data_IF_317631462545
#
_entry.id   IF_317631462545
#
_cell.length_a   1.000
_cell.length_b   1.000
_cell.length_c   1.000
_cell.angle_alpha   90.00
_cell.angle_beta   90.00
_cell.angle_gamma   90.00
#
_symmetry.space_group_name_H-M   'P 1'
#
loop_
_entity.id
_entity.type
_entity.pdbx_description
1 polymer ?
#
# COMPACT_ATOMS: atom_id res chain seq x y z
N UNK A 1 -4.75 13.48 17.16
CA UNK A 1 -4.19 11.54 17.05
C UNK A 1 -4.76 10.65 17.04
N UNK A 2 -4.69 10.47 18.31
CA UNK A 2 -5.86 9.25 19.01
C UNK A 2 -7.20 9.09 17.87
N UNK A 3 -7.94 10.21 17.05
CA UNK A 3 -9.11 9.62 16.32
C UNK A 3 -8.56 9.37 14.88
N UNK A 4 -7.41 9.97 14.50
CA UNK A 4 -6.92 9.39 13.16
C UNK A 4 -6.36 7.82 13.53
N UNK A 5 -5.71 7.36 14.53
CA UNK A 5 -5.32 6.03 14.55
C UNK A 5 -6.66 5.30 14.64
N UNK A 6 -7.40 5.47 15.36
CA UNK A 6 -8.92 4.85 15.17
C UNK A 6 -9.18 4.47 14.03
N UNK A 7 -9.50 5.58 13.22
CA UNK A 7 -10.37 5.72 11.27
C UNK A 7 -9.09 5.18 10.95
N UNK A 8 -7.64 4.52 11.16
CA UNK A 8 -6.70 3.77 10.31
C UNK A 8 -6.98 2.60 10.56
N UNK A 9 -6.98 2.33 11.54
CA UNK A 9 -7.38 1.09 12.24
C UNK A 9 -8.61 0.29 11.77
N UNK A 10 -9.52 1.10 12.00
CA UNK A 10 -10.91 0.25 10.85
C UNK A 10 -10.63 0.58 9.27
N UNK A 11 -9.52 1.66 8.59
CA UNK A 11 -9.94 0.76 7.50
C UNK A 11 -8.87 -0.18 6.83
N UNK A 12 -7.98 -0.30 8.12
CA UNK A 12 -7.20 -1.12 7.43
C UNK A 12 -8.52 -3.03 7.49
N UNK A 13 -8.72 -3.21 8.69
CA UNK A 13 -9.60 -4.14 9.46
C UNK A 13 -11.04 -4.16 8.13
N UNK A 14 -11.29 -3.12 7.58
CA UNK A 14 -12.38 -2.69 7.01
C UNK A 14 -11.71 -3.58 5.02
N UNK A 15 -10.63 -3.26 4.92
CA UNK A 15 -9.82 -3.43 3.66
C UNK A 15 -9.35 -5.20 3.97
N UNK A 16 -9.13 -5.52 4.73
CA UNK A 16 -8.59 -6.75 5.19
C UNK A 16 -9.57 -7.59 4.85
N UNK A 17 -11.27 -7.49 5.95
CA UNK A 17 -12.18 -8.30 5.78
C UNK A 17 -13.00 -8.67 4.49
N UNK A 18 -12.59 -7.25 3.30
CA UNK A 18 -13.14 -6.80 2.16
C UNK A 18 -12.44 -7.43 0.92
N UNK A 19 -11.29 -8.17 1.80
CA UNK A 19 -9.88 -8.43 0.52
C UNK A 19 -9.49 -7.35 -0.19
N UNK A 20 -9.76 -6.13 0.11
CA UNK A 20 -8.89 -5.12 -1.07
C UNK A 20 -10.31 -4.40 -1.88
N UNK A 21 -11.94 -4.76 -1.39
CA UNK A 21 -12.85 -4.02 -2.32
C UNK A 21 -13.54 -2.99 -1.59
N UNK A 22 -13.02 -2.60 -0.37
CA UNK A 22 -13.35 -1.13 0.17
C UNK A 22 -12.01 -0.46 0.84
N UNK A 23 -11.56 0.49 -0.04
CA UNK A 23 -11.03 1.13 0.57
C UNK A 23 -11.35 2.21 0.68
N UNK A 24 -12.76 2.66 0.20
CA UNK A 24 -12.85 4.14 0.97
C UNK A 24 -12.64 4.59 2.25
N UNK A 25 -12.82 3.99 3.02
CA UNK A 25 -11.91 4.43 4.25
C UNK A 25 -10.61 4.98 4.40
N UNK A 26 -10.03 4.63 3.42
CA UNK A 26 -8.26 5.06 3.71
C UNK A 26 -8.63 6.72 2.49
N UNK A 27 -10.01 6.53 2.16
CA UNK A 27 -9.48 7.94 0.85
C UNK A 27 -10.47 8.74 1.42
N UNK A 28 -11.04 8.46 2.82
CA UNK A 28 -11.50 9.43 3.61
C UNK A 28 -10.84 10.68 4.73
N UNK A 29 -9.89 9.72 5.10
CA UNK A 29 -8.56 10.12 5.31
C UNK A 29 -7.42 10.70 4.91
N UNK A 30 -7.36 11.29 3.73
CA UNK A 30 -6.50 11.46 2.43
C UNK A 30 -6.88 13.02 2.57
N UNK A 31 -5.59 14.10 2.87
CA UNK A 31 -5.81 15.23 2.37
C UNK A 31 -6.23 15.29 0.88
N UNK A 32 -6.68 16.45 0.29
CA UNK A 32 -6.44 16.83 -1.08
C UNK A 32 -5.20 17.09 -1.99
N UNK A 33 -4.25 17.22 -0.65
CA UNK A 33 -2.89 17.13 -1.58
C UNK A 33 -1.93 16.11 -1.29
N UNK A 34 -2.33 15.32 -0.69
CA UNK A 34 -1.32 13.69 -0.29
C UNK A 34 -0.41 13.49 -1.40
N UNK A 35 0.54 13.20 -1.12
CA UNK A 35 1.67 12.30 -1.88
C UNK A 35 1.72 11.04 -1.42
N UNK A 36 1.37 10.01 -2.25
CA UNK A 36 1.50 8.72 -1.82
C UNK A 36 2.56 7.90 -2.84
N UNK A 37 3.45 7.39 -2.22
CA UNK A 37 4.99 6.66 -2.46
C UNK A 37 5.37 5.57 -2.07
N UNK A 38 6.05 4.68 -2.69
CA UNK A 38 6.45 3.47 -2.45
C UNK A 38 7.86 3.26 -2.47
N UNK A 39 8.11 2.12 -1.63
CA UNK A 39 9.65 1.49 -1.72
C UNK A 39 9.88 1.66 -3.40
N UNK A 40 9.24 1.37 -4.43
CA UNK A 40 9.12 0.56 -5.82
C UNK A 40 9.38 2.00 -6.71
N UNK A 41 10.80 2.23 -6.99
CA UNK A 41 11.51 3.25 -7.46
C UNK A 41 10.89 3.19 -9.70
N UNK A 42 10.32 4.58 -9.52
CA UNK A 42 9.70 4.96 -11.08
C UNK A 42 10.88 4.69 -11.80
N UNK A 43 12.01 4.87 -11.68
CA UNK A 43 13.20 4.44 -12.61
C UNK A 43 13.43 2.97 -13.21
N UNK A 44 12.72 1.99 -12.09
CA UNK A 44 12.89 0.96 -12.25
C UNK A 44 11.49 0.15 -12.50
N UNK A 45 10.83 0.08 -12.02
CA UNK A 45 9.54 -0.35 -11.77
C UNK A 45 8.41 0.43 -12.99
N UNK A 46 8.83 1.62 -13.34
CA UNK A 46 7.32 2.40 -14.21
C UNK A 46 6.87 3.57 -13.14
N UNK A 47 6.75 4.89 -13.77
CA UNK A 47 5.42 5.50 -12.84
C UNK A 47 4.28 5.02 -12.33
N UNK A 48 3.93 4.09 -13.13
CA UNK A 48 2.08 3.84 -12.76
C UNK A 48 2.49 3.20 -11.34
N UNK A 49 3.58 2.17 -11.16
CA UNK A 49 3.99 1.83 -9.56
C UNK A 49 4.72 2.51 -8.93
N UNK A 50 5.68 3.20 -9.28
CA UNK A 50 6.49 3.75 -8.21
C UNK A 50 6.09 5.52 -8.07
N UNK A 51 5.29 6.11 -8.59
CA UNK A 51 5.01 7.55 -8.80
C UNK A 51 5.99 8.41 -8.58
N UNK A 52 5.98 9.21 -7.49
CA UNK A 52 4.79 9.44 -6.62
C UNK A 52 4.04 10.27 -7.18
N UNK A 53 2.62 9.63 -6.49
CA UNK A 53 1.33 10.29 -7.12
C UNK A 53 1.05 11.40 -5.72
N UNK A 54 0.83 12.86 -6.66
CA UNK A 54 0.65 14.01 -5.77
C UNK A 54 -0.95 14.23 -6.25
N UNK A 55 -1.67 14.38 -5.23
CA UNK A 55 -3.11 14.92 -5.01
C UNK A 55 -3.98 13.58 -4.69
N UNK A 56 -5.62 13.73 -4.06
CA UNK A 56 -5.99 12.80 -4.00
C UNK A 56 -6.76 12.20 -5.21
N UNK A 57 -7.07 12.53 -6.30
CA UNK A 57 -7.07 12.25 -7.76
C UNK A 57 -6.25 10.80 -8.34
N UNK A 58 -4.72 11.57 -8.23
CA UNK A 58 -3.71 10.20 -8.46
C UNK A 58 -3.72 9.43 -7.31
N UNK A 59 -3.85 9.49 -6.51
CA UNK A 59 -3.62 8.43 -5.28
C UNK A 59 -4.95 7.41 -5.80
N UNK A 60 -6.40 7.99 -5.67
CA UNK A 60 -7.45 7.09 -6.13
C UNK A 60 -6.87 6.37 -7.45
N UNK A 61 -6.67 7.22 -8.46
CA UNK A 61 -6.63 6.16 -9.30
C UNK A 61 -5.34 5.11 -9.20
N UNK A 62 -4.33 4.79 -8.38
CA UNK A 62 -3.47 4.44 -8.40
C UNK A 62 -4.17 3.46 -8.04
N UNK A 63 -4.84 3.57 -6.30
CA UNK A 63 -5.45 2.43 -6.21
C UNK A 63 -6.14 1.45 -6.90
N UNK A 64 -6.76 2.34 -7.79
CA UNK A 64 -7.86 1.22 -9.02
C UNK A 64 -7.06 0.70 -9.88
N UNK A 65 -6.36 1.08 -10.48
CA UNK A 65 -5.04 0.26 -11.15
C UNK A 65 -4.56 -0.75 -10.66
N UNK A 66 -4.47 -0.76 -9.03
CA UNK A 66 -3.78 -1.72 -8.29
C UNK A 66 -4.93 -2.78 -8.03
N UNK A 67 -6.40 -2.34 -8.12
CA UNK A 67 -7.39 -3.52 -7.92
C UNK A 67 -7.33 -3.93 -9.24
N UNK A 68 -6.93 -3.78 -10.10
CA UNK A 68 -7.63 -3.86 -11.48
C UNK A 68 -6.10 -5.34 -11.60
N UNK A 69 -4.53 -5.30 -11.26
CA UNK A 69 -4.15 -5.59 -11.53
C UNK A 69 -3.08 -7.21 -10.50
N UNK A 70 -3.81 -6.36 -9.00
CA UNK A 70 -3.74 -7.28 -7.96
C UNK A 70 -5.03 -7.23 -7.09
N UNK A 71 -4.91 -9.31 -6.78
CA UNK A 71 -5.73 -9.75 -5.27
C UNK A 71 -5.15 -9.65 -4.41
N UNK A 72 -5.71 -8.47 -3.37
CA UNK A 72 -5.05 -8.78 -1.71
C UNK A 72 -6.25 -9.61 -1.26
N UNK A 73 -4.97 -10.56 -0.94
CA UNK A 73 -5.61 -11.63 0.27
C UNK A 73 -5.59 -11.50 1.55
N UNK A 74 -4.63 -10.61 1.85
CA UNK A 74 -4.66 -10.51 3.37
C UNK A 74 -4.19 -9.25 3.72
N UNK A 75 -4.46 -8.45 5.04
CA UNK A 75 -3.42 -6.94 5.23
C UNK A 75 -3.92 -6.96 7.38
N UNK A 76 -2.69 -7.84 7.32
CA UNK A 76 -3.50 -7.92 9.11
C UNK A 76 -2.28 -6.94 9.83
N UNK A 77 -3.22 -6.62 10.56
CA UNK A 77 -2.44 -5.11 11.44
C UNK A 77 -1.77 -6.08 12.99
N UNK A 78 -0.67 -5.43 13.15
CA UNK A 78 0.09 -5.82 14.14
C UNK A 78 0.73 -4.84 15.07
N UNK A 79 0.32 -3.76 14.43
CA UNK A 79 0.56 -2.99 15.67
C UNK A 79 0.68 -1.27 14.70
N UNK A 80 0.47 -0.64 15.58
CA UNK A 80 -0.10 0.84 14.95
C UNK A 80 0.48 1.76 15.79
N UNK A 81 1.75 2.70 15.67
CA UNK A 81 2.43 3.63 16.71
C UNK A 81 2.57 5.05 15.98
N UNK A 82 1.99 5.77 16.69
CA UNK A 82 1.89 7.17 16.52
C UNK A 82 2.97 8.21 17.21
N UNK A 83 3.95 9.35 16.68
CA UNK A 83 4.58 9.58 17.24
C UNK A 83 4.72 11.45 16.61
N UNK A 84 4.43 12.41 17.70
CA UNK A 84 4.20 13.88 16.68
C UNK A 84 3.40 13.45 15.26
N UNK A 85 3.88 13.90 14.63
CA UNK A 85 2.53 13.98 13.16
C UNK A 85 3.06 12.70 12.37
N UNK A 86 3.55 11.22 12.99
CA UNK A 86 4.12 10.31 12.14
C UNK A 86 3.10 9.47 12.76
N UNK A 87 2.62 8.55 12.03
CA UNK A 87 1.51 7.07 12.34
C UNK A 87 1.92 5.87 11.24
N UNK A 88 2.90 4.95 12.42
CA UNK A 88 2.98 3.90 11.59
C UNK A 88 2.38 2.69 11.80
N UNK A 89 1.91 2.59 10.62
CA UNK A 89 1.12 1.07 10.84
C UNK A 89 2.13 -0.02 10.57
N UNK A 90 1.92 -1.10 11.13
CA UNK A 90 3.28 -2.39 10.75
C UNK A 90 1.99 -3.69 10.83
N UNK A 91 2.65 -4.18 10.02
CA UNK A 91 1.31 -5.71 9.53
C UNK A 91 2.24 -6.68 8.47
N UNK A 92 0.91 -7.60 8.08
CA UNK A 92 1.69 -8.15 7.14
C UNK A 92 0.31 -8.38 6.10
N UNK A 93 1.05 -8.04 4.46
CA UNK A 93 0.05 -8.13 3.31
C UNK A 93 1.21 -9.30 2.37
N UNK A 94 -0.72 -9.97 1.84
CA UNK A 94 -0.20 -10.76 0.64
C UNK A 94 -1.35 -10.35 -0.25
N UNK A 95 -0.62 -10.22 -1.28
CA UNK A 95 -1.10 -9.93 -2.84
C UNK A 95 -0.56 -10.93 -4.05
N UNK A 96 -1.78 -11.35 -4.92
CA UNK A 96 -1.38 -12.35 -5.83
C UNK A 96 -1.59 -11.28 -7.15
N UNK A 97 -0.78 -11.29 -7.81
CA UNK A 97 -0.68 -10.69 -9.74
C UNK A 97 -1.53 -11.62 -10.31
N UNK A 98 -2.75 -10.91 -10.81
CA UNK A 98 -3.49 -11.54 -11.87
C UNK A 98 -3.08 -12.00 -13.18
N UNK A 99 -1.80 -11.33 -13.79
CA UNK A 99 -1.26 -12.30 -14.53
C UNK A 99 -0.24 -13.04 -14.42
N UNK A 100 0.70 -12.99 -13.79
CA UNK A 100 1.72 -14.26 -13.35
C UNK A 100 0.97 -15.08 -12.59
N UNK A 101 -0.32 -14.80 -11.69
CA UNK A 101 -0.65 -15.69 -10.86
C UNK A 101 0.12 -16.22 -9.23
N UNK A 102 1.71 -15.67 -9.34
CA UNK A 102 2.14 -15.64 -8.53
C UNK A 102 2.37 -14.03 -7.01
N UNK A 103 1.70 -15.00 -5.94
CA UNK A 103 1.92 -14.06 -4.79
C UNK A 103 2.93 -13.27 -3.69
N UNK A 104 2.76 -12.24 -3.23
CA UNK A 104 3.87 -11.72 -2.71
C UNK A 104 3.81 -11.30 -1.65
N UNK A 105 4.00 -12.10 -0.25
CA UNK A 105 3.59 -12.27 1.30
C UNK A 105 4.63 -11.72 1.91
N UNK A 106 4.40 -11.48 2.86
CA UNK A 106 5.51 -10.66 4.20
C UNK A 106 4.86 -9.67 4.96
N UNK A 107 6.31 -9.21 5.89
CA UNK A 107 5.72 -8.05 6.68
C UNK A 107 5.79 -6.71 5.50
N UNK A 108 4.94 -5.55 6.26
CA UNK A 108 4.94 -4.69 5.83
C UNK A 108 4.43 -3.44 6.56
N UNK A 109 5.24 -2.37 6.07
CA UNK A 109 5.34 -1.24 6.76
C UNK A 109 4.33 -0.08 6.11
N UNK A 110 3.65 0.43 6.39
CA UNK A 110 3.40 1.59 5.98
C UNK A 110 3.50 3.28 7.05
N UNK A 111 3.92 4.61 6.15
CA UNK A 111 4.33 5.44 7.23
C UNK A 111 3.14 6.60 7.10
N UNK A 112 2.44 7.01 7.63
CA UNK A 112 1.73 8.14 7.19
C UNK A 112 2.48 9.49 8.05
N UNK A 113 2.23 10.52 7.03
CA UNK A 113 2.47 11.48 8.15
C UNK A 113 0.76 12.77 8.10
N UNK A 114 0.45 13.04 9.07
CA UNK A 114 -0.90 13.55 9.24
C UNK A 114 -0.67 15.48 9.00
N UNK A 115 -1.02 15.57 9.19
CA UNK A 115 -1.69 17.32 9.26
C UNK A 115 -3.15 17.35 9.83
N UNK A 116 -3.69 18.22 10.61
CA UNK A 116 -4.99 18.91 10.70
C UNK A 116 -5.95 17.67 10.45
N UNK A 117 -5.52 16.66 10.91
CA UNK A 117 -6.53 15.29 11.01
C UNK A 117 -6.42 14.56 9.76
N UNK A 118 -6.02 14.53 8.75
CA UNK A 118 -5.72 13.94 7.71
C UNK A 118 -4.19 13.95 7.05
N UNK A 119 -4.75 12.28 6.63
CA UNK A 119 -2.90 12.11 6.23
C UNK A 119 -2.41 12.98 5.16
N UNK A 120 -1.46 13.74 4.76
CA UNK A 120 -0.89 14.23 3.78
C UNK A 120 0.43 13.57 2.85
N UNK A 121 0.92 12.23 3.77
CA UNK A 121 1.87 11.87 2.91
C UNK A 121 1.76 10.42 3.21
N UNK A 122 1.57 9.26 2.58
CA UNK A 122 2.02 7.91 2.77
C UNK A 122 3.08 7.11 2.08
N UNK A 123 3.98 6.95 2.63
CA UNK A 123 4.76 6.05 2.21
C UNK A 123 4.92 4.20 2.77
N UNK A 124 4.25 3.61 1.68
CA UNK A 124 4.31 2.31 1.65
C UNK A 124 5.93 1.02 1.77
N UNK A 125 6.28 0.30 2.44
CA UNK A 125 7.33 -0.48 2.27
C UNK A 125 7.27 -1.79 2.48
N UNK A 126 7.38 -2.60 1.65
CA UNK A 126 7.13 -3.88 1.45
C UNK A 126 8.05 -4.63 0.65
N UNK A 127 7.90 -6.36 0.23
CA UNK A 127 8.84 -7.17 -0.43
C UNK A 127 8.80 -6.68 -1.86
N UNK A 128 10.08 -5.73 -2.20
CA UNK A 128 10.31 -5.09 -4.01
C UNK A 128 10.62 -6.83 -4.54
N UNK A 129 11.42 -7.19 -4.11
CA UNK A 129 11.80 -7.98 -4.82
C UNK A 129 11.21 -9.08 -5.13
N UNK A 130 9.76 -9.64 -4.34
CA UNK A 130 8.92 -10.55 -4.33
C UNK A 130 8.04 -10.07 -5.61
N UNK A 131 7.99 -8.22 -5.42
CA UNK A 131 6.97 -7.59 -5.99
C UNK A 131 7.80 -7.96 -7.56
N UNK A 132 8.80 -7.79 -7.80
CA UNK A 132 9.58 -7.88 -9.36
C UNK A 132 9.52 -9.03 -9.80
N UNK A 133 9.52 -10.31 -8.58
CA UNK A 133 9.23 -11.74 -9.45
C UNK A 133 7.77 -12.25 -10.18
N UNK A 134 7.14 -11.42 -9.20
CA UNK A 134 5.69 -11.25 -9.71
C UNK A 134 4.90 -11.03 -10.69
N UNK A 135 5.95 -9.58 -11.17
CA UNK A 135 5.91 -8.97 -12.48
C UNK A 135 6.68 -9.58 -13.38
N UNK A 136 7.08 -10.58 -13.31
CA UNK A 136 8.50 -10.99 -14.39
C UNK A 136 9.79 -10.48 -14.08
N UNK A 137 10.12 -9.21 -13.85
CA UNK A 137 11.47 -8.24 -14.12
C UNK A 137 12.47 -9.54 -13.42
N UNK A 138 12.42 -10.23 -12.88
CA UNK A 138 13.73 -11.10 -12.51
C UNK A 138 13.15 -12.42 -12.41
N UNK A 139 14.03 -13.25 -12.67
CA UNK A 139 13.92 -14.74 -13.03
C UNK A 139 13.57 -15.96 -11.52
N UNK A 140 12.83 -16.81 -11.70
CA UNK A 140 12.49 -17.35 -10.36
C UNK A 140 13.67 -18.48 -11.22
N UNK A 141 13.67 -18.37 -9.48
CA UNK A 141 14.75 -19.76 -9.00
C UNK A 141 14.77 -20.85 -9.79
N UNK A 142 13.51 -21.52 -9.78
CA UNK A 142 13.71 -22.83 -10.68
C UNK A 142 13.68 -23.19 -12.32
N UNK A 143 13.70 -21.46 -13.03
CA UNK A 143 14.22 -20.94 -14.18
C UNK A 143 15.79 -21.30 -14.18
N UNK A 144 16.33 -21.41 -13.45
CA UNK A 144 18.08 -20.70 -13.43
C UNK A 144 18.46 -22.74 -13.55
N UNK A 145 17.55 -23.41 -13.00
CA UNK A 145 18.47 -24.37 -12.94
C UNK A 145 18.27 -25.54 -14.30
#
# INVERSE_FOLDING_TARGET
MEEFEARLAAAYEAWHVSRGRTPERFFELYADDIELRSILEASVYGEHLGGPFIGKSAALAYFTAIAEAWEMIEATTEAIIARDDKVVWVGRASWRNLKSLQTVSGPKVDVWTVRNGRAVDYLEVFDSYGTARALGMVADKGAEA
#
